data_IF_401382361508
#
_entry.id   IF_401382361508
#
_cell.length_a   1.000
_cell.length_b   1.000
_cell.length_c   1.000
_cell.angle_alpha   90.00
_cell.angle_beta   90.00
_cell.angle_gamma   90.00
#
_symmetry.space_group_name_H-M   'P 1'
#
loop_
_entity.id
_entity.type
_entity.pdbx_description
1 polymer ?
#
# COMPACT_ATOMS: atom_id res chain seq x y z
N UNK A 1 8.70 42.25 14.82
CA UNK A 1 9.27 41.66 13.38
C UNK A 1 8.26 40.37 13.09
N UNK A 2 7.53 40.57 11.95
CA UNK A 2 6.85 39.20 11.59
C UNK A 2 8.25 38.37 10.69
N UNK A 3 8.47 37.52 11.17
CA UNK A 3 9.06 36.34 10.57
C UNK A 3 8.38 35.81 9.52
N UNK A 4 9.03 36.07 8.03
CA UNK A 4 7.64 35.39 7.07
C UNK A 4 8.86 34.16 6.99
N UNK A 5 7.87 33.01 7.84
CA UNK A 5 8.57 31.50 7.09
C UNK A 5 8.47 31.32 5.25
N UNK A 6 9.61 31.27 5.37
CA UNK A 6 9.88 30.70 3.75
C UNK A 6 8.76 29.56 3.63
N UNK A 7 7.99 29.52 2.35
CA UNK A 7 7.20 28.63 1.93
C UNK A 7 7.89 27.62 1.13
N UNK A 8 8.71 26.60 2.02
CA UNK A 8 9.28 25.19 1.35
C UNK A 8 7.58 24.10 0.49
N UNK A 9 6.73 25.00 -0.03
CA UNK A 9 5.83 24.65 -0.99
C UNK A 9 6.59 24.01 -2.36
N UNK A 10 7.44 24.14 -2.25
CA UNK A 10 8.13 24.05 -3.93
C UNK A 10 9.46 22.82 -3.81
N UNK A 11 10.00 22.07 -2.48
CA UNK A 11 11.12 21.54 -2.33
C UNK A 11 10.82 19.90 -3.35
N UNK A 12 11.48 19.17 -4.37
CA UNK A 12 11.41 18.57 -4.98
C UNK A 12 12.62 17.08 -4.43
N UNK A 13 12.11 15.92 -3.76
CA UNK A 13 12.84 15.20 -2.93
C UNK A 13 13.04 13.99 -3.43
N UNK A 14 13.93 13.09 -4.38
CA UNK A 14 13.82 11.99 -4.85
C UNK A 14 14.80 11.14 -3.79
N UNK A 15 13.17 10.02 -3.18
CA UNK A 15 13.77 9.22 -2.40
C UNK A 15 13.12 7.76 -2.99
N UNK A 16 13.65 6.62 -2.80
CA UNK A 16 13.54 5.53 -3.73
C UNK A 16 12.32 4.82 -1.96
N UNK A 17 11.63 4.44 -3.00
CA UNK A 17 10.65 3.20 -1.85
C UNK A 17 11.31 2.59 -0.74
N UNK A 18 12.07 1.38 -0.80
CA UNK A 18 13.12 0.66 -0.02
C UNK A 18 13.47 1.75 1.00
N UNK A 19 13.84 3.44 1.01
CA UNK A 19 14.65 3.94 1.87
C UNK A 19 13.56 4.17 2.91
N UNK A 20 11.84 4.41 2.14
CA UNK A 20 11.01 4.97 2.89
C UNK A 20 10.72 4.37 3.72
N UNK A 21 10.74 2.37 3.63
CA UNK A 21 10.29 1.62 4.52
C UNK A 21 11.56 0.88 4.89
N UNK A 22 11.45 0.84 6.57
CA UNK A 22 12.71 0.12 7.19
C UNK A 22 12.58 -1.32 6.62
N UNK A 23 13.97 -1.51 6.13
CA UNK A 23 13.91 -3.22 6.08
C UNK A 23 13.23 -4.26 7.01
N UNK A 24 13.79 -4.33 8.37
CA UNK A 24 12.81 -4.77 9.25
C UNK A 24 11.45 -4.75 9.41
N UNK A 25 10.95 -4.46 8.40
CA UNK A 25 9.72 -4.33 8.57
C UNK A 25 8.48 -5.41 8.14
N UNK A 26 7.98 -6.19 9.05
CA UNK A 26 7.60 -7.34 9.28
C UNK A 26 7.03 -7.56 7.69
N UNK A 27 6.13 -6.76 6.98
CA UNK A 27 5.47 -7.10 5.56
C UNK A 27 6.31 -7.03 4.45
N UNK A 28 7.63 -6.37 4.17
CA UNK A 28 8.89 -6.19 3.60
C UNK A 28 9.34 -7.84 3.79
N UNK A 29 8.89 -8.88 5.09
CA UNK A 29 9.43 -10.07 4.54
C UNK A 29 8.21 -10.91 4.22
N UNK A 30 7.25 -10.44 4.39
CA UNK A 30 6.04 -11.55 4.04
C UNK A 30 5.74 -10.88 2.39
N UNK A 31 6.11 -10.42 2.12
CA UNK A 31 5.98 -9.83 0.49
C UNK A 31 7.32 -10.53 -0.28
N UNK A 32 8.55 -10.92 0.47
CA UNK A 32 9.18 -11.31 0.12
C UNK A 32 9.05 -13.04 -0.24
N UNK A 33 8.40 -13.77 0.63
CA UNK A 33 8.16 -14.82 0.83
C UNK A 33 7.30 -15.63 0.46
N UNK A 34 5.81 -14.81 -0.12
CA UNK A 34 4.58 -14.77 -0.62
C UNK A 34 4.49 -14.22 -2.16
N UNK A 35 4.65 -15.67 -2.83
CA UNK A 35 3.78 -14.73 -4.33
C UNK A 35 2.36 -14.60 -3.95
N UNK A 36 1.81 -13.24 -4.27
CA UNK A 36 0.44 -13.38 -4.33
C UNK A 36 0.02 -13.33 -6.19
N UNK A 37 -0.02 -13.95 -6.45
CA UNK A 37 0.06 -14.15 -8.40
C UNK A 37 -1.43 -15.20 -8.15
N UNK A 38 -1.31 -16.25 -7.45
CA UNK A 38 -2.46 -17.16 -7.63
C UNK A 38 -3.73 -16.30 -7.47
N UNK A 39 -3.62 -15.13 -6.84
CA UNK A 39 -4.84 -14.73 -6.33
C UNK A 39 -5.92 -14.37 -7.68
N UNK A 40 -4.92 -14.28 -8.78
CA UNK A 40 -5.99 -13.68 -10.34
C UNK A 40 -6.42 -15.19 -11.01
N UNK A 41 -5.74 -16.05 -10.61
CA UNK A 41 -6.29 -17.37 -10.93
C UNK A 41 -7.58 -17.68 -10.21
N UNK A 42 -7.89 -17.41 -9.21
CA UNK A 42 -9.44 -17.61 -8.27
C UNK A 42 -9.76 -16.74 -8.32
N UNK A 43 -9.87 -15.48 -8.96
CA UNK A 43 -10.79 -14.36 -9.00
C UNK A 43 -11.13 -13.95 -10.52
N UNK A 44 -10.89 -14.65 -11.29
CA UNK A 44 -10.69 -14.34 -12.74
C UNK A 44 -12.28 -14.57 -13.51
N UNK A 45 -13.20 -15.52 -12.77
CA UNK A 45 -14.38 -15.98 -12.86
C UNK A 45 -15.19 -14.82 -12.34
N UNK A 46 -14.65 -14.00 -11.49
CA UNK A 46 -15.43 -12.81 -10.67
C UNK A 46 -14.71 -11.13 -11.11
N UNK A 47 -14.46 -11.13 -12.31
CA UNK A 47 -13.29 -9.91 -12.92
C UNK A 47 -13.96 -9.83 -14.34
N UNK A 48 -14.68 -9.00 -14.42
CA UNK A 48 -14.61 -8.32 -16.04
C UNK A 48 -13.43 -8.09 -16.49
N UNK A 49 -12.69 -8.85 -17.24
CA UNK A 49 -11.69 -7.73 -18.11
C UNK A 49 -11.66 -6.29 -18.82
N UNK A 50 -13.11 -6.23 -19.23
CA UNK A 50 -12.79 -5.40 -19.82
C UNK A 50 -14.24 -4.34 -20.12
N UNK A 51 -14.89 -4.40 -19.17
CA UNK A 51 -16.48 -3.81 -18.78
C UNK A 51 -16.77 -2.97 -17.89
N UNK A 52 -17.20 -1.76 -18.22
CA UNK A 52 -17.03 -1.05 -16.49
C UNK A 52 -16.06 -0.02 -16.17
N UNK A 53 -15.85 0.35 -15.29
CA UNK A 53 -15.34 0.92 -14.50
C UNK A 53 -14.15 0.40 -13.62
N UNK A 54 -12.90 0.91 -13.59
CA UNK A 54 -11.71 -0.70 -13.59
C UNK A 54 -11.81 -0.77 -11.83
N UNK A 55 -11.83 -1.80 -11.59
CA UNK A 55 -11.94 -1.92 -10.43
C UNK A 55 -10.46 -1.81 -9.10
N UNK A 56 -9.98 -1.84 -7.90
CA UNK A 56 -8.87 -1.91 -7.55
C UNK A 56 -8.51 -3.53 -7.96
N UNK A 57 -7.33 -3.60 -8.26
CA UNK A 57 -6.48 -4.73 -8.18
C UNK A 57 -6.27 -5.40 -7.08
N UNK A 58 -7.14 -7.37 -7.48
CA UNK A 58 -7.48 -8.21 -6.50
C UNK A 58 -6.65 -8.41 -5.45
N UNK A 59 -4.85 -8.42 -6.43
CA UNK A 59 -4.15 -8.68 -5.42
C UNK A 59 -3.90 -7.52 -4.28
N UNK A 60 -3.56 -6.64 -4.74
CA UNK A 60 -3.45 -4.93 -3.92
C UNK A 60 -4.85 -4.98 -3.05
N UNK A 61 -6.41 -5.54 -2.72
CA UNK A 61 -7.50 -5.61 -1.95
C UNK A 61 -6.93 -6.88 -0.87
N UNK A 62 -6.69 -7.78 -1.40
CA UNK A 62 -5.97 -9.12 -0.63
C UNK A 62 -5.08 -8.20 0.27
N UNK A 63 -3.71 -7.85 0.06
CA UNK A 63 -2.93 -7.05 0.66
C UNK A 63 -3.29 -6.23 1.69
N UNK A 64 -4.47 -5.34 1.45
CA UNK A 64 -4.83 -4.63 2.07
C UNK A 64 -5.43 -5.47 3.32
N UNK A 65 -6.45 -6.22 3.26
CA UNK A 65 -6.88 -7.24 4.04
C UNK A 65 -6.01 -8.05 4.81
N UNK A 66 -5.26 -8.55 4.48
CA UNK A 66 -4.15 -9.51 5.55
C UNK A 66 -3.04 -8.03 6.12
N UNK A 67 -3.29 -6.38 5.73
CA UNK A 67 -2.53 -5.90 6.86
C UNK A 67 -3.52 -5.45 7.72
N UNK A 68 -4.88 -5.40 7.53
CA UNK A 68 -6.02 -5.10 8.45
C UNK A 68 -5.25 -6.10 9.44
N UNK A 69 -5.81 -7.65 9.58
CA UNK A 69 -5.97 -8.59 9.99
C UNK A 69 -4.53 -8.96 10.67
N UNK A 70 -3.34 -8.19 9.97
CA UNK A 70 -1.80 -8.63 10.89
C UNK A 70 -1.60 -7.50 12.39
N UNK A 71 -2.29 -6.41 11.83
CA UNK A 71 -2.97 -5.09 12.68
C UNK A 71 -3.81 -4.54 14.14
N UNK A 72 -4.12 -5.75 13.83
CA UNK A 72 -5.51 -5.70 14.07
C UNK A 72 -6.57 -4.39 14.20
N UNK A 73 -6.62 -4.03 12.46
CA UNK A 73 -7.34 -2.92 12.36
C UNK A 73 -8.77 -3.05 12.16
N UNK A 74 -9.92 -2.46 13.31
CA UNK A 74 -11.12 -2.98 12.97
C UNK A 74 -12.06 -2.28 12.19
N UNK A 75 -11.46 -1.23 10.90
CA UNK A 75 -11.92 -0.97 9.91
C UNK A 75 -11.15 -0.26 8.59
N UNK A 76 -11.56 -0.88 7.70
CA UNK A 76 -10.80 -0.42 6.16
C UNK A 76 -10.53 1.19 6.17
N UNK A 77 -11.62 1.68 6.78
CA UNK A 77 -11.11 3.06 6.31
C UNK A 77 -10.13 3.90 7.53
N UNK A 78 -9.62 2.73 8.44
CA UNK A 78 -8.51 3.21 9.30
C UNK A 78 -7.56 2.81 8.70
N UNK A 79 -6.53 3.29 8.40
CA UNK A 79 -5.23 3.17 7.83
C UNK A 79 -4.28 2.46 8.96
N UNK A 80 -3.22 2.09 8.31
CA UNK A 80 -1.88 1.05 9.00
C UNK A 80 -1.51 2.85 9.94
N UNK A 81 -1.55 2.39 11.19
CA UNK A 81 -0.69 3.65 11.81
C UNK A 81 0.74 3.87 11.33
N UNK A 82 1.55 3.16 10.48
CA UNK A 82 2.37 3.34 9.77
C UNK A 82 1.68 3.82 8.19
N UNK A 83 1.68 5.05 8.06
CA UNK A 83 1.49 5.74 7.08
C UNK A 83 2.73 4.67 5.95
N UNK A 84 3.76 4.39 6.01
CA UNK A 84 4.86 3.99 4.98
C UNK A 84 4.66 2.74 4.30
N UNK A 85 3.87 2.11 5.44
CA UNK A 85 3.34 0.46 4.80
C UNK A 85 2.14 0.56 3.47
N UNK A 86 1.72 1.72 3.79
CA UNK A 86 0.98 1.57 2.06
C UNK A 86 1.76 1.68 1.10
N UNK A 87 2.82 2.33 1.15
CA UNK A 87 4.08 2.05 0.06
C UNK A 87 4.54 0.66 -0.22
N UNK A 88 4.59 -0.23 0.21
CA UNK A 88 4.44 -2.04 -0.25
C UNK A 88 3.27 -2.07 -1.08
N UNK A 89 2.19 -1.90 -0.88
CA UNK A 89 0.78 -2.00 -1.57
C UNK A 89 0.94 -1.87 -3.25
N UNK A 90 1.65 -1.21 -3.74
CA UNK A 90 1.88 -1.35 -5.29
C UNK A 90 2.31 -2.23 -6.09
#
# INVERSE_FOLDING_TARGET
MLSKKEDARHQIEFVSTDQLVPQDHLLGKIEKVIDFSFIYDLVKDKYSEGHGRPSIDPVVLIKILFIQYLFGIPSMRKNCPCKRCLFLLP
#
